data_IF_846489571478
#
_entry.id   IF_846489571478
#
_cell.length_a   1.000
_cell.length_b   1.000
_cell.length_c   1.000
_cell.angle_alpha   90.00
_cell.angle_beta   90.00
_cell.angle_gamma   90.00
#
_symmetry.space_group_name_H-M   'P 1'
#
loop_
_entity.id
_entity.type
_entity.pdbx_description
1 polymer ?
#
# COMPACT_ATOMS: atom_id res chain seq x y z
N UNK A 1 37.91 11.35 24.31
CA UNK A 1 37.47 10.69 23.17
C UNK A 1 36.54 12.19 22.23
N UNK A 2 36.98 12.02 20.94
CA UNK A 2 36.40 13.24 20.58
C UNK A 2 34.97 13.06 19.82
N UNK A 3 34.21 14.18 19.83
CA UNK A 3 32.68 14.34 19.77
C UNK A 3 32.21 13.10 18.02
N UNK A 4 33.45 13.79 17.53
CA UNK A 4 32.86 12.12 15.47
C UNK A 4 32.66 11.16 16.29
N UNK A 5 33.63 10.73 16.92
CA UNK A 5 33.52 9.25 17.42
C UNK A 5 32.38 8.70 17.87
N UNK A 6 31.52 9.29 19.04
CA UNK A 6 30.77 9.11 19.64
C UNK A 6 29.60 9.27 18.26
N UNK A 7 29.81 9.83 17.49
CA UNK A 7 28.79 10.14 16.45
C UNK A 7 28.59 8.63 15.88
N UNK A 8 29.93 8.82 14.81
CA UNK A 8 30.35 7.20 14.63
C UNK A 8 29.81 5.92 14.96
N UNK A 9 30.05 6.00 15.99
CA UNK A 9 29.74 5.14 16.95
C UNK A 9 27.84 4.65 17.30
N UNK A 10 27.42 5.83 17.76
CA UNK A 10 25.97 5.49 17.70
C UNK A 10 25.48 5.75 16.31
N UNK A 11 25.67 6.24 14.82
CA UNK A 11 25.21 6.01 13.77
C UNK A 11 25.81 4.19 13.16
N UNK A 12 26.79 3.63 13.37
CA UNK A 12 26.85 2.45 13.23
C UNK A 12 26.16 1.26 14.39
N UNK A 13 25.89 1.61 15.18
CA UNK A 13 25.23 1.17 16.29
C UNK A 13 23.53 1.07 15.89
N UNK A 14 23.20 2.24 15.29
CA UNK A 14 21.84 2.12 14.79
C UNK A 14 21.50 1.55 13.66
N UNK A 15 22.36 1.41 12.80
CA UNK A 15 22.59 0.57 11.24
C UNK A 15 22.63 -0.91 11.60
N UNK A 16 23.34 -1.52 12.45
CA UNK A 16 23.11 -2.80 13.24
C UNK A 16 21.93 -2.95 13.63
N UNK A 17 21.44 -2.42 14.38
CA UNK A 17 19.95 -2.43 14.80
C UNK A 17 19.33 -2.47 14.10
N UNK A 18 19.10 -1.86 12.70
CA UNK A 18 18.53 -1.75 11.82
C UNK A 18 18.23 -3.45 11.17
N UNK A 19 19.66 -3.65 10.70
CA UNK A 19 20.35 -4.90 9.34
C UNK A 19 19.62 -6.08 10.68
N UNK A 20 19.68 -6.24 12.01
CA UNK A 20 19.01 -7.36 12.81
C UNK A 20 17.78 -7.14 12.87
N UNK A 21 17.05 -6.12 12.69
CA UNK A 21 15.61 -5.95 12.42
C UNK A 21 15.07 -6.80 11.43
N UNK A 22 15.61 -5.87 10.20
CA UNK A 22 15.63 -6.08 8.82
C UNK A 22 15.28 -7.79 8.44
N UNK A 23 16.56 -8.02 9.07
CA UNK A 23 16.84 -9.60 8.86
C UNK A 23 16.01 -10.74 9.48
N UNK A 24 15.65 -10.08 10.68
CA UNK A 24 14.40 -11.13 11.30
C UNK A 24 13.01 -11.00 10.75
N UNK A 25 12.81 -9.68 9.92
CA UNK A 25 11.62 -9.49 9.26
C UNK A 25 11.58 -10.19 7.80
N UNK A 26 12.96 -10.41 7.58
CA UNK A 26 12.69 -11.30 5.62
C UNK A 26 12.80 -12.77 6.26
N UNK A 27 13.52 -13.77 7.42
CA UNK A 27 13.39 -14.79 7.80
C UNK A 27 11.96 -14.96 8.27
N UNK A 28 11.02 -14.24 9.21
CA UNK A 28 9.77 -14.18 9.46
C UNK A 28 8.85 -14.33 8.39
N UNK A 29 9.36 -13.46 7.01
CA UNK A 29 8.20 -13.30 5.83
C UNK A 29 8.72 -14.86 4.90
N UNK A 30 9.45 -15.54 5.40
CA UNK A 30 10.08 -17.24 4.63
C UNK A 30 9.46 -18.12 5.36
N UNK A 31 9.53 -17.70 6.81
CA UNK A 31 8.69 -19.13 8.25
C UNK A 31 7.48 -19.43 7.34
N UNK A 32 7.05 -17.79 7.17
CA UNK A 32 5.32 -17.81 6.86
C UNK A 32 4.70 -18.28 5.72
N UNK A 33 5.76 -19.12 4.72
CA UNK A 33 5.01 -19.60 3.57
C UNK A 33 6.22 -21.43 3.69
N UNK A 34 5.89 -21.70 5.09
CA UNK A 34 6.44 -23.00 5.09
C UNK A 34 5.26 -24.03 5.60
N UNK A 35 4.85 -25.22 5.23
CA UNK A 35 4.22 -26.10 5.89
C UNK A 35 4.54 -26.07 7.19
N UNK A 36 5.46 -25.83 8.47
CA UNK A 36 5.03 -25.96 9.69
C UNK A 36 5.91 -24.87 10.13
N UNK A 37 4.97 -23.42 10.10
CA UNK A 37 5.38 -22.20 10.31
C UNK A 37 5.91 -21.96 12.04
N UNK A 38 5.30 -22.76 12.47
CA UNK A 38 5.42 -22.68 14.43
C UNK A 38 6.60 -23.05 14.64
N UNK A 39 7.09 -23.84 13.91
CA UNK A 39 8.03 -25.31 14.27
C UNK A 39 9.60 -24.33 13.33
N UNK A 40 9.40 -23.89 12.36
CA UNK A 40 10.51 -23.07 12.21
C UNK A 40 10.56 -21.29 12.56
N UNK A 41 9.54 -21.13 13.00
CA UNK A 41 10.11 -19.82 13.84
C UNK A 41 10.65 -19.87 15.17
N UNK A 42 10.29 -20.74 15.83
CA UNK A 42 11.43 -21.44 16.83
C UNK A 42 12.87 -21.86 16.70
N UNK A 43 13.04 -22.85 15.24
CA UNK A 43 13.86 -22.95 14.79
C UNK A 43 15.32 -21.93 14.47
N UNK A 44 14.25 -21.19 13.09
CA UNK A 44 15.27 -19.67 12.56
C UNK A 44 15.47 -18.73 13.42
N UNK A 45 14.32 -18.45 14.62
CA UNK A 45 14.66 -17.39 15.63
C UNK A 45 15.46 -17.87 16.77
N UNK A 46 15.56 -19.21 17.34
CA UNK A 46 16.66 -19.82 17.79
C UNK A 46 18.46 -19.31 16.95
N UNK A 47 18.48 -19.68 16.08
CA UNK A 47 19.75 -19.88 15.21
C UNK A 47 19.95 -18.66 15.09
N UNK A 48 19.08 -17.63 14.38
CA UNK A 48 19.39 -16.12 14.21
C UNK A 48 19.55 -15.53 15.49
N UNK A 49 18.92 -15.89 16.55
CA UNK A 49 19.50 -15.15 17.82
C UNK A 49 21.04 -15.52 18.31
N UNK A 50 21.20 -16.84 17.91
CA UNK A 50 22.33 -17.30 18.36
C UNK A 50 23.51 -16.83 17.54
N UNK A 51 23.26 -16.33 16.20
CA UNK A 51 24.04 -15.90 15.05
C UNK A 51 23.96 -14.20 15.44
N UNK A 52 23.27 -13.27 15.78
CA UNK A 52 23.15 -11.94 16.42
C UNK A 52 24.36 -11.46 17.89
N UNK A 53 24.22 -12.79 18.76
CA UNK A 53 24.61 -12.43 20.16
C UNK A 53 26.29 -13.55 19.76
N UNK A 54 26.42 -14.45 18.94
CA UNK A 54 27.44 -15.60 18.57
C UNK A 54 28.55 -14.32 18.17
N UNK A 55 28.34 -14.37 16.97
CA UNK A 55 29.13 -13.43 16.10
C UNK A 55 30.35 -12.31 16.46
N UNK A 56 29.72 -11.42 17.63
CA UNK A 56 30.17 -10.20 18.11
C UNK A 56 31.13 -11.28 19.34
N UNK A 57 30.70 -11.57 19.67
CA UNK A 57 31.36 -12.72 21.10
C UNK A 57 32.81 -13.15 20.39
N UNK A 58 32.21 -14.02 19.38
CA UNK A 58 33.26 -14.92 18.31
C UNK A 58 34.41 -13.92 17.87
N UNK A 59 33.68 -12.77 16.94
CA UNK A 59 34.80 -11.64 16.60
C UNK A 59 35.94 -11.28 17.99
N UNK A 60 35.35 -10.87 18.93
CA UNK A 60 36.00 -10.61 19.86
C UNK A 60 37.39 -11.23 20.65
N UNK A 61 36.43 -12.67 20.58
CA UNK A 61 37.83 -13.62 20.67
C UNK A 61 39.03 -13.87 19.51
N UNK A 62 38.47 -14.06 18.46
CA UNK A 62 39.38 -13.98 17.08
C UNK A 62 40.06 -12.74 17.44
N UNK A 63 39.92 -11.70 17.43
CA UNK A 63 40.71 -10.80 17.59
C UNK A 63 42.06 -10.43 18.63
N UNK A 64 41.70 -11.26 20.11
CA UNK A 64 42.67 -11.31 20.59
C UNK A 64 43.98 -12.03 20.17
N UNK A 65 43.53 -12.93 19.29
CA UNK A 65 44.68 -14.23 18.68
C UNK A 65 45.32 -13.29 17.51
N UNK A 66 44.20 -12.67 16.71
CA UNK A 66 44.51 -12.48 15.74
C UNK A 66 44.43 -10.76 15.44
N UNK A 67 44.78 -9.66 15.97
CA UNK A 67 44.55 -8.45 15.86
C UNK A 67 44.66 -7.16 14.61
N UNK A 68 45.53 -7.36 13.83
CA UNK A 68 45.56 -6.71 12.61
C UNK A 68 43.84 -7.34 11.60
N UNK A 69 43.92 -8.95 11.07
CA UNK A 69 42.92 -9.16 10.58
C UNK A 69 41.05 -8.64 10.71
N UNK A 70 41.18 -9.12 11.98
CA UNK A 70 40.25 -8.57 12.99
C UNK A 70 39.80 -7.29 12.72
N UNK A 71 40.91 -6.58 13.21
CA UNK A 71 40.45 -4.59 12.84
C UNK A 71 39.66 -4.36 11.66
N UNK A 72 40.53 -4.96 10.65
CA UNK A 72 39.97 -4.88 9.49
C UNK A 72 38.49 -5.31 9.21
N UNK A 73 38.10 -6.55 9.55
CA UNK A 73 37.09 -7.40 9.29
C UNK A 73 35.95 -6.05 10.37
N UNK A 74 36.20 -5.59 11.81
CA UNK A 74 35.46 -4.75 11.91
C UNK A 74 35.26 -3.35 11.58
N UNK A 75 36.45 -3.19 10.88
CA UNK A 75 36.10 -1.95 10.33
C UNK A 75 35.17 -1.75 9.43
N UNK A 76 35.13 -2.85 8.45
CA UNK A 76 34.60 -3.16 7.52
C UNK A 76 32.69 -2.96 8.00
N UNK A 77 33.07 -4.18 8.77
CA UNK A 77 31.70 -4.22 9.71
C UNK A 77 31.30 -2.65 10.24
N UNK A 78 31.65 -1.67 10.56
CA UNK A 78 31.05 -0.67 10.82
C UNK A 78 30.24 -0.08 9.68
N UNK A 79 31.43 0.24 8.81
CA UNK A 79 30.97 1.01 7.64
C UNK A 79 30.07 0.60 6.77
N UNK A 80 29.96 -0.81 6.59
CA UNK A 80 28.79 -1.88 5.91
C UNK A 80 27.20 -1.41 6.60
N UNK A 81 27.64 -1.29 7.99
CA UNK A 81 26.12 -0.50 9.11
C UNK A 81 25.67 0.92 9.04
N UNK A 82 27.22 1.60 8.57
CA UNK A 82 26.88 2.81 8.36
C UNK A 82 26.03 3.14 7.25
N UNK A 83 26.46 2.12 5.54
CA UNK A 83 26.56 2.74 4.91
C UNK A 83 24.65 1.84 4.67
N UNK A 84 24.37 1.02 5.31
CA UNK A 84 22.89 0.72 5.41
C UNK A 84 22.09 1.80 6.07
N UNK A 85 22.37 2.14 7.23
CA UNK A 85 21.45 2.97 7.76
C UNK A 85 21.40 4.34 7.26
N UNK A 86 21.97 5.04 6.35
CA UNK A 86 22.60 6.13 5.64
C UNK A 86 21.69 5.99 3.96
N UNK A 87 21.28 4.24 3.73
CA UNK A 87 20.77 4.28 2.56
C UNK A 87 18.88 3.92 2.94
N UNK A 88 18.89 3.45 4.58
CA UNK A 88 17.58 3.44 4.90
C UNK A 88 16.86 4.99 4.98
N UNK A 89 17.74 5.62 5.35
CA UNK A 89 17.23 7.47 5.86
C UNK A 89 17.00 8.18 4.50
N UNK A 90 17.70 7.69 3.68
CA UNK A 90 17.79 8.02 2.71
C UNK A 90 16.81 7.22 1.07
N UNK A 91 16.38 6.16 1.83
CA UNK A 91 15.05 5.87 1.21
C UNK A 91 13.74 6.13 1.83
N UNK A 92 13.88 6.26 2.81
CA UNK A 92 12.74 6.92 3.68
C UNK A 92 12.52 8.49 3.34
N UNK A 93 13.31 9.25 3.15
CA UNK A 93 13.07 10.43 3.02
C UNK A 93 12.96 10.23 1.75
N UNK A 94 13.14 9.46 0.66
CA UNK A 94 12.68 10.03 -0.63
C UNK A 94 11.54 9.45 -0.92
N UNK A 95 11.01 8.40 -0.34
CA UNK A 95 9.36 7.59 -0.14
C UNK A 95 8.75 8.87 0.65
N UNK A 96 9.13 10.15 1.37
CA UNK A 96 8.40 10.43 2.12
C UNK A 96 8.14 12.01 1.45
N UNK A 97 8.80 12.76 0.43
CA UNK A 97 9.12 13.65 -0.09
C UNK A 97 8.77 13.70 -1.39
N UNK A 98 9.34 12.20 -2.35
CA UNK A 98 8.88 12.47 -3.70
C UNK A 98 7.63 11.49 -3.60
N UNK A 99 6.97 10.92 -2.68
CA UNK A 99 6.20 10.32 -3.37
C UNK A 99 4.68 10.07 -2.71
N UNK A 100 4.47 11.60 -1.86
CA UNK A 100 3.41 11.97 -1.15
C UNK A 100 1.80 11.10 -1.45
N UNK A 101 1.64 10.58 -3.11
CA UNK A 101 0.48 9.97 -2.49
C UNK A 101 0.83 9.22 -4.29
N UNK A 102 1.18 8.09 -3.89
CA UNK A 102 0.64 6.27 -4.87
C UNK A 102 -0.36 5.82 -4.27
N UNK A 103 -1.28 5.67 -4.54
CA UNK A 103 -2.71 4.87 -4.14
C UNK A 103 -2.31 3.48 -4.06
N UNK A 104 -2.46 3.09 -2.96
CA UNK A 104 -1.99 1.57 -2.60
C UNK A 104 -2.93 0.65 -3.85
N UNK A 105 -3.92 0.90 -4.16
CA UNK A 105 -4.46 0.58 -5.43
C UNK A 105 -3.86 0.75 -6.92
N UNK A 106 -4.08 -0.11 -8.04
CA UNK A 106 -3.82 -0.51 -9.09
C UNK A 106 -4.75 0.39 -9.28
N UNK A 107 -5.10 1.89 -9.98
CA UNK A 107 -5.73 2.17 -10.68
C UNK A 107 -6.13 1.55 -12.16
N UNK A 108 -6.79 0.68 -12.65
CA UNK A 108 -6.50 0.37 -13.99
C UNK A 108 -7.10 1.49 -15.03
N UNK A 109 -6.28 1.89 -15.90
CA UNK A 109 -6.27 2.96 -16.54
C UNK A 109 -7.80 3.26 -17.10
N UNK A 110 -8.59 3.82 -16.94
CA UNK A 110 -9.77 4.13 -17.71
C UNK A 110 -9.97 4.72 -18.65
N UNK A 111 -10.29 3.65 -20.45
CA UNK A 111 -10.13 4.41 -21.70
C UNK A 111 -11.48 4.40 -21.66
N UNK A 112 -12.39 3.95 -21.62
CA UNK A 112 -14.15 4.25 -22.07
C UNK A 112 -14.24 5.11 -21.77
N UNK A 113 -15.39 5.50 -23.21
CA UNK A 113 -16.02 7.09 -23.28
C UNK A 113 -17.46 7.03 -22.59
N UNK A 114 -17.62 7.82 -21.84
CA UNK A 114 -19.12 7.96 -21.17
C UNK A 114 -19.80 9.44 -21.97
N UNK A 115 -20.73 9.31 -22.13
CA UNK A 115 -21.77 10.55 -22.83
C UNK A 115 -22.17 10.98 -21.65
N UNK A 116 -22.63 12.32 -21.77
CA UNK A 116 -23.02 13.51 -20.76
C UNK A 116 -23.91 13.99 -21.61
N UNK A 117 -24.25 14.12 -22.59
CA UNK A 117 -25.43 15.13 -23.18
C UNK A 117 -25.99 14.59 -24.00
N UNK A 118 -26.75 14.34 -24.61
CA UNK A 118 -27.60 13.52 -25.61
C UNK A 118 -26.87 14.64 -27.00
N UNK A 119 -27.63 15.79 -26.81
CA UNK A 119 -27.83 17.37 -27.37
C UNK A 119 -27.34 17.80 -27.50
N UNK A 120 -25.96 18.28 -27.92
CA UNK A 120 -25.42 17.68 -28.65
C UNK A 120 -24.68 16.56 -27.85
N UNK A 121 -23.77 15.66 -28.57
CA UNK A 121 -23.51 14.45 -27.97
C UNK A 121 -22.20 14.94 -27.20
N UNK A 122 -21.72 15.03 -25.96
CA UNK A 122 -20.58 15.12 -25.36
C UNK A 122 -20.26 14.74 -25.01
N UNK A 123 -18.69 13.90 -25.18
CA UNK A 123 -18.33 12.15 -24.97
C UNK A 123 -17.07 12.51 -23.96
N UNK A 124 -16.85 12.57 -23.24
CA UNK A 124 -15.50 12.62 -21.71
C UNK A 124 -15.15 11.13 -21.49
N UNK A 125 -13.87 10.93 -21.16
CA UNK A 125 -13.14 9.93 -20.85
C UNK A 125 -13.55 9.31 -19.26
N UNK A 126 -14.05 8.72 -18.95
CA UNK A 126 -14.22 7.32 -17.49
C UNK A 126 -13.23 8.22 -16.80
N UNK A 127 -11.77 8.43 -16.83
CA UNK A 127 -10.40 9.04 -16.44
C UNK A 127 -10.97 10.14 -15.52
N UNK A 128 -11.96 11.08 -16.48
CA UNK A 128 -12.05 12.22 -16.15
C UNK A 128 -12.75 12.52 -14.83
N UNK A 129 -13.50 11.50 -14.40
CA UNK A 129 -14.37 11.44 -12.97
C UNK A 129 -13.67 10.82 -11.94
N UNK A 130 -12.10 10.28 -12.43
CA UNK A 130 -10.97 9.96 -11.12
C UNK A 130 -10.74 11.34 -10.47
N UNK A 131 -11.34 12.60 -11.38
CA UNK A 131 -10.63 14.01 -10.51
C UNK A 131 -12.10 14.43 -9.48
N UNK A 132 -12.78 13.69 -9.65
CA UNK A 132 -14.06 14.03 -8.80
C UNK A 132 -14.69 14.88 -10.00
N UNK A 133 -16.35 14.86 -10.02
CA UNK A 133 -17.24 15.72 -10.55
C UNK A 133 -18.59 16.47 -9.89
N UNK A 134 -18.56 17.57 -10.40
CA UNK A 134 -19.76 18.60 -9.08
C UNK A 134 -21.03 18.73 -10.28
N UNK A 135 -22.07 18.50 -9.80
CA UNK A 135 -23.20 18.78 -10.73
C UNK A 135 -23.98 19.67 -9.94
N UNK A 136 -24.22 20.72 -10.64
CA UNK A 136 -24.94 21.81 -9.86
C UNK A 136 -26.34 21.93 -10.64
N UNK A 137 -27.22 22.44 -10.01
CA UNK A 137 -28.64 22.40 -10.67
C UNK A 137 -29.48 22.92 -9.45
N UNK A 138 -30.69 23.61 -9.85
CA UNK A 138 -31.57 23.82 -9.08
C UNK A 138 -32.85 22.56 -8.25
N UNK A 139 -33.37 22.64 -7.16
CA UNK A 139 -34.46 21.30 -6.70
C UNK A 139 -35.08 21.10 -8.01
N UNK A 140 -35.39 20.03 -8.29
CA UNK A 140 -36.50 19.45 -9.17
C UNK A 140 -35.61 20.10 -10.51
N UNK A 141 -34.65 20.01 -10.75
CA UNK A 141 -34.72 20.27 -12.39
C UNK A 141 -33.82 19.04 -13.01
N UNK A 142 -34.44 17.93 -12.08
CA UNK A 142 -34.00 16.12 -12.18
C UNK A 142 -32.66 16.14 -12.43
N UNK A 143 -31.75 16.04 -11.55
CA UNK A 143 -30.49 15.71 -11.61
C UNK A 143 -30.47 13.94 -11.40
N UNK A 144 -31.12 13.58 -10.59
CA UNK A 144 -31.53 12.24 -10.10
C UNK A 144 -31.17 11.59 -11.71
N UNK A 145 -32.67 12.17 -12.57
CA UNK A 145 -33.30 11.37 -13.67
C UNK A 145 -32.13 11.76 -15.05
N UNK A 146 -31.69 12.88 -14.29
CA UNK A 146 -31.21 13.32 -15.59
C UNK A 146 -29.66 13.25 -15.93
N UNK A 147 -28.71 13.09 -14.95
CA UNK A 147 -27.40 12.89 -14.81
C UNK A 147 -27.49 11.80 -13.68
N UNK A 148 -27.77 12.08 -12.90
CA UNK A 148 -27.30 10.57 -11.38
C UNK A 148 -27.47 9.00 -12.15
N UNK A 149 -28.74 9.38 -12.95
CA UNK A 149 -29.17 7.78 -13.63
C UNK A 149 -28.23 7.14 -14.87
N UNK A 150 -28.34 8.25 -15.63
CA UNK A 150 -27.63 8.13 -16.97
C UNK A 150 -25.98 7.51 -16.90
N UNK A 151 -25.40 8.07 -15.84
CA UNK A 151 -24.60 7.97 -15.24
C UNK A 151 -23.81 6.87 -14.89
N UNK A 152 -24.93 6.33 -14.03
CA UNK A 152 -24.91 4.99 -13.18
C UNK A 152 -24.74 4.07 -14.27
N UNK A 153 -25.64 3.90 -14.76
CA UNK A 153 -26.19 3.21 -15.48
C UNK A 153 -24.81 2.58 -16.88
N UNK A 154 -24.16 4.17 -17.96
CA UNK A 154 -22.98 4.27 -17.87
C UNK A 154 -22.25 3.35 -17.61
N UNK A 155 -21.62 3.34 -16.34
CA UNK A 155 -20.75 2.98 -15.93
C UNK A 155 -20.90 1.61 -15.16
N UNK A 156 -22.22 0.93 -14.97
CA UNK A 156 -22.72 -0.58 -14.62
C UNK A 156 -22.87 -1.32 -15.66
N UNK A 157 -22.79 -1.08 -17.29
CA UNK A 157 -22.77 -0.99 -18.34
C UNK A 157 -21.10 -1.23 -18.90
N UNK A 158 -20.18 -0.38 -18.32
CA UNK A 158 -18.48 -1.00 -18.78
C UNK A 158 -18.19 -1.99 -17.42
N UNK A 159 -18.96 -2.55 -16.61
CA UNK A 159 -18.44 -3.55 -15.50
C UNK A 159 -17.81 -2.57 -14.28
N UNK A 160 -18.16 -1.27 -14.10
CA UNK A 160 -17.64 -1.00 -13.06
C UNK A 160 -19.08 -0.66 -11.68
N UNK A 161 -18.87 -1.05 -10.57
CA UNK A 161 -19.22 -0.46 -9.22
C UNK A 161 -19.97 0.84 -8.68
N UNK A 162 -20.89 0.70 -8.73
CA UNK A 162 -21.53 2.05 -8.72
C UNK A 162 -22.05 2.36 -7.23
N UNK A 163 -21.32 3.34 -6.14
CA UNK A 163 -22.24 3.49 -4.99
C UNK A 163 -23.12 4.65 -5.19
N UNK A 164 -24.32 4.69 -4.92
CA UNK A 164 -25.21 5.62 -4.59
C UNK A 164 -25.99 5.67 -2.93
N UNK A 165 -25.60 7.44 -3.00
CA UNK A 165 -26.12 7.69 -1.39
C UNK A 165 -27.20 8.38 -1.88
N UNK A 166 -28.47 8.22 -1.30
CA UNK A 166 -29.86 9.07 -1.43
C UNK A 166 -30.19 9.04 -0.65
N UNK A 167 -30.35 10.44 -0.03
CA UNK A 167 -30.57 11.06 1.26
C UNK A 167 -32.38 11.12 1.28
N UNK A 168 -32.75 11.15 -0.01
CA UNK A 168 -34.58 10.93 -0.27
C UNK A 168 -35.05 10.13 0.01
N UNK A 169 -34.64 8.70 0.06
CA UNK A 169 -34.81 7.50 0.17
C UNK A 169 -35.82 7.10 -1.11
N UNK A 170 -35.76 7.77 -2.34
CA UNK A 170 -36.52 7.59 -3.46
C UNK A 170 -36.05 6.15 -3.86
N UNK A 171 -37.03 5.46 -3.81
CA UNK A 171 -37.57 3.95 -4.44
C UNK A 171 -37.38 3.88 -5.68
N UNK A 172 -37.52 5.13 -6.86
CA UNK A 172 -37.76 4.87 -8.10
C UNK A 172 -35.94 4.27 -8.56
N UNK A 173 -34.97 5.00 -7.93
CA UNK A 173 -33.36 5.06 -8.34
C UNK A 173 -32.98 3.05 -8.08
N UNK A 174 -33.44 2.77 -7.04
CA UNK A 174 -33.11 1.60 -6.75
C UNK A 174 -33.71 0.45 -7.47
N UNK A 175 -35.31 0.96 -7.66
CA UNK A 175 -35.68 0.21 -8.76
C UNK A 175 -34.85 -0.29 -10.33
N UNK A 176 -34.66 1.09 -10.73
CA UNK A 176 -33.81 1.85 -11.79
C UNK A 176 -32.66 0.43 -12.14
N UNK A 177 -31.89 0.61 -10.76
CA UNK A 177 -30.54 -0.25 -10.99
C UNK A 177 -31.08 -1.75 -10.99
N UNK A 178 -31.76 -2.08 -10.12
CA UNK A 178 -32.57 -3.89 -10.40
C UNK A 178 -32.53 -4.13 -11.74
N UNK A 179 -33.85 -3.06 -11.91
CA UNK A 179 -34.19 -3.52 -13.39
C UNK A 179 -32.50 -3.36 -14.37
N UNK A 180 -31.69 -2.39 -14.63
CA UNK A 180 -30.92 -2.79 -15.47
C UNK A 180 -29.57 -3.90 -15.05
N UNK A 181 -29.56 -4.38 -13.16
CA UNK A 181 -28.67 -5.70 -13.29
C UNK A 181 -29.47 -6.93 -13.51
N UNK A 182 -31.27 -6.43 -13.84
CA UNK A 182 -31.91 -7.99 -13.92
C UNK A 182 -31.39 -8.53 -15.52
N UNK A 183 -31.38 -7.42 -16.83
CA UNK A 183 -30.86 -7.13 -17.87
C UNK A 183 -29.31 -7.30 -17.96
N UNK A 184 -28.77 -7.29 -17.34
CA UNK A 184 -27.33 -7.91 -17.15
C UNK A 184 -27.14 -9.36 -16.40
N UNK A 185 -28.48 -10.05 -16.30
CA UNK A 185 -27.92 -10.97 -15.29
C UNK A 185 -27.29 -11.27 -14.14
N UNK A 186 -26.99 -10.07 -13.86
CA UNK A 186 -26.30 -9.83 -12.69
C UNK A 186 -26.58 -9.62 -11.23
N UNK A 187 -28.43 -9.70 -11.17
CA UNK A 187 -29.24 -9.87 -10.05
C UNK A 187 -29.14 -10.70 -9.63
N UNK A 188 -29.64 -11.31 -8.29
CA UNK A 188 -29.45 -10.23 -6.89
C UNK A 188 -27.75 -10.04 -6.57
N UNK A 189 -26.72 -10.79 -7.03
CA UNK A 189 -25.83 -10.88 -6.80
C UNK A 189 -24.65 -9.42 -6.88
N UNK A 190 -24.73 -8.29 -7.47
CA UNK A 190 -24.44 -7.85 -7.54
C UNK A 190 -25.04 -6.20 -7.01
N UNK A 191 -26.09 -6.59 -6.63
CA UNK A 191 -27.00 -5.84 -5.58
C UNK A 191 -26.47 -5.64 -4.29
N UNK A 192 -26.32 -4.69 -3.54
CA UNK A 192 -26.23 -4.24 -2.21
C UNK A 192 -27.64 -3.20 -2.17
N UNK A 193 -28.62 -3.37 -1.13
CA UNK A 193 -29.03 -2.11 -0.56
C UNK A 193 -28.79 -2.15 0.70
N UNK A 194 -28.98 -1.16 1.74
CA UNK A 194 -28.55 -0.62 2.60
C UNK A 194 -29.61 0.62 3.24
N UNK A 195 -30.86 -0.01 4.07
CA UNK A 195 -31.51 1.04 4.37
C UNK A 195 -31.16 1.55 5.77
N UNK A 196 -31.08 2.53 6.78
CA UNK A 196 -30.88 2.67 8.07
C UNK A 196 -31.73 2.86 8.94
N UNK A 197 -33.26 3.20 8.29
CA UNK A 197 -34.39 3.09 8.96
C UNK A 197 -35.21 1.99 9.63
#
# INVERSE_FOLDING_TARGET
MSFQLLISMSLAIAGYFLLVRDGWRKIKEKIQKTENPKRNELTYGFLYFSAVVFIPFLSFAVFVFFPIPSAIAMVGLIFSSQAYFTFKVLKFAVSKILKPTASEYEIEPFSDEIKLTKDPEITIKAKAFSKHAHVLATTGAGKTKSVLAPLAKQFIEIGKGVMVIDPKGDNEVAKAFIELLKDQERYPEDFWYFDPM
#
